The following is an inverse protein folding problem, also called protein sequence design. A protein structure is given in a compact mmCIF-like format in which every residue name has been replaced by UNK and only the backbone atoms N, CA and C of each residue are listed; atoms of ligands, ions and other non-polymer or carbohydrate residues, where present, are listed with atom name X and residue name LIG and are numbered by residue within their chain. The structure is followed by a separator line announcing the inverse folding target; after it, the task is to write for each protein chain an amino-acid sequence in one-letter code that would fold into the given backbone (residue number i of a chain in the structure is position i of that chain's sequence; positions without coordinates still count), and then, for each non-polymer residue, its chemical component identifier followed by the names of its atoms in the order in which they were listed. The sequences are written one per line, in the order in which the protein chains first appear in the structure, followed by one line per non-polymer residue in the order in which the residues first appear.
data_IF_949343811302
#
_entry.id   IF_949343811302
#
_cell.length_a   1.000
_cell.length_b   1.000
_cell.length_c   1.000
_cell.angle_alpha   90.00
_cell.angle_beta   90.00
_cell.angle_gamma   90.00
#
_symmetry.space_group_name_H-M   'P 1'
#
loop_
_entity.id
_entity.type
_entity.pdbx_description
1 polymer ?
#
# COMPACT_ATOMS: atom_id res chain seq x y z
N UNK A 1 4.73 14.79 27.18
CA UNK A 1 4.08 14.32 27.90
C UNK A 1 4.02 12.74 27.07
N UNK A 2 4.82 11.41 27.24
CA UNK A 2 4.50 10.57 25.91
C UNK A 2 3.25 10.31 26.63
N UNK A 3 2.62 10.04 25.35
CA UNK A 3 1.21 9.33 25.07
C UNK A 3 1.25 7.91 25.57
N UNK A 4 0.77 7.56 26.70
CA UNK A 4 0.74 6.41 27.00
C UNK A 4 0.54 5.22 25.33
N UNK A 5 1.19 4.30 24.64
CA UNK A 5 1.27 3.38 23.67
C UNK A 5 -0.03 2.66 24.17
N UNK A 6 -0.99 2.67 23.27
CA UNK A 6 -2.30 1.71 23.10
C UNK A 6 -1.47 0.18 22.98
N UNK A 7 -2.17 -0.79 24.13
CA UNK A 7 -1.47 -2.14 23.96
C UNK A 7 -2.11 -2.62 22.30
N UNK A 8 -2.91 -2.33 22.19
CA UNK A 8 -3.86 -2.37 20.56
C UNK A 8 -2.56 -2.17 19.76
N UNK A 9 -2.33 -0.97 19.57
CA UNK A 9 -1.41 -0.50 18.30
C UNK A 9 -0.05 -0.65 18.48
N UNK A 10 0.39 -1.36 19.64
CA UNK A 10 1.99 -2.04 19.82
C UNK A 10 1.72 -3.25 19.80
N UNK A 11 0.38 -3.98 19.42
CA UNK A 11 0.58 -5.43 19.22
C UNK A 11 0.72 -5.45 17.24
N UNK A 12 -0.74 -4.37 16.94
CA UNK A 12 -0.91 -4.00 15.21
C UNK A 12 0.54 -3.96 14.77
N UNK A 13 1.28 -3.02 15.03
CA UNK A 13 2.69 -2.26 14.73
C UNK A 13 3.87 -3.58 14.74
N UNK A 14 3.73 -4.40 15.68
CA UNK A 14 4.91 -5.48 16.07
C UNK A 14 4.32 -7.11 15.04
N UNK A 15 2.97 -6.76 14.90
CA UNK A 15 2.63 -7.55 13.96
C UNK A 15 2.72 -7.48 12.43
N UNK A 16 2.78 -6.06 12.36
CA UNK A 16 2.79 -5.82 10.84
C UNK A 16 4.79 -6.03 10.35
N UNK A 17 5.30 -5.41 11.18
CA UNK A 17 6.80 -5.14 11.00
C UNK A 17 6.95 -6.93 10.88
N UNK A 18 6.58 -7.95 11.87
CA UNK A 18 6.87 -9.48 11.95
C UNK A 18 6.47 -9.94 10.45
N UNK A 19 5.13 -9.74 10.01
CA UNK A 19 4.31 -10.29 8.73
C UNK A 19 5.14 -9.22 7.63
N UNK A 20 5.67 -8.50 7.48
CA UNK A 20 6.36 -7.83 6.28
C UNK A 20 8.03 -8.46 6.60
N UNK A 21 8.38 -8.70 7.16
CA UNK A 21 9.92 -9.33 7.39
C UNK A 21 9.82 -10.85 7.49
N UNK A 22 9.11 -11.52 7.93
CA UNK A 22 8.98 -12.94 7.85
C UNK A 22 7.91 -13.67 7.18
N UNK A 23 7.20 -12.96 7.03
CA UNK A 23 5.94 -13.93 5.88
C UNK A 23 4.92 -14.00 7.35
N UNK A 24 4.01 -13.87 6.95
CA UNK A 24 2.80 -14.20 7.59
C UNK A 24 2.53 -15.41 8.44
N UNK A 25 2.96 -16.72 8.11
CA UNK A 25 3.33 -18.42 7.98
C UNK A 25 4.51 -18.30 9.38
N UNK A 26 5.20 -17.73 8.99
CA UNK A 26 6.37 -18.07 9.99
C UNK A 26 6.46 -16.99 11.08
N UNK A 27 5.62 -15.95 11.44
CA UNK A 27 4.85 -15.40 12.13
C UNK A 27 4.00 -16.14 13.06
N UNK A 28 4.41 -15.89 14.61
CA UNK A 28 3.21 -16.69 15.51
C UNK A 28 2.75 -15.54 16.34
N UNK A 29 2.27 -15.95 17.29
CA UNK A 29 1.09 -14.79 18.20
C UNK A 29 2.13 -14.59 19.72
N UNK A 30 2.98 -15.99 19.79
CA UNK A 30 3.74 -15.42 20.69
C UNK A 30 4.90 -14.54 20.50
N UNK A 31 5.53 -14.81 19.27
CA UNK A 31 6.83 -13.60 18.38
C UNK A 31 6.00 -12.37 18.95
N UNK A 32 5.03 -12.12 18.59
CA UNK A 32 4.61 -10.75 18.56
C UNK A 32 4.11 -10.12 19.55
N UNK A 33 3.77 -11.02 20.78
CA UNK A 33 3.49 -10.54 22.32
C UNK A 33 5.19 -10.23 22.59
N UNK A 34 6.17 -11.22 22.31
CA UNK A 34 7.24 -10.32 22.72
C UNK A 34 7.73 -9.11 22.25
N UNK A 35 7.54 -9.22 20.74
CA UNK A 35 7.87 -7.73 20.57
C UNK A 35 6.91 -6.40 20.62
N UNK A 36 5.76 -6.89 20.90
CA UNK A 36 5.29 -5.98 21.41
C UNK A 36 5.02 -5.54 23.20
N UNK A 37 5.86 -6.29 23.84
CA UNK A 37 6.16 -6.36 25.18
C UNK A 37 4.79 -6.59 25.92
N UNK A 38 3.86 -7.21 25.55
CA UNK A 38 2.83 -7.56 26.28
C UNK A 38 2.73 -9.86 26.59
N UNK A 39 2.03 -10.18 27.22
CA UNK A 39 1.53 -11.21 27.27
C UNK A 39 0.74 -11.52 26.34
N UNK A 40 1.04 -12.98 25.74
CA UNK A 40 -0.28 -13.82 24.42
C UNK A 40 -1.70 -13.92 25.13
N UNK A 41 -1.88 -13.99 26.10
CA UNK A 41 -3.20 -13.14 26.40
C UNK A 41 -3.92 -11.92 26.40
N UNK A 42 -3.19 -10.83 26.42
CA UNK A 42 -3.20 -10.02 26.04
C UNK A 42 -3.49 -9.30 24.33
N UNK A 43 -2.69 -10.27 23.59
CA UNK A 43 -3.74 -10.52 22.15
C UNK A 43 -4.97 -11.04 21.97
N UNK A 44 -5.22 -11.77 22.70
CA UNK A 44 -6.48 -12.79 22.96
C UNK A 44 -7.37 -11.74 23.04
N UNK A 45 -7.38 -10.65 23.58
CA UNK A 45 -8.16 -9.62 24.35
C UNK A 45 -8.67 -9.08 22.73
N UNK A 46 -7.80 -8.89 21.85
CA UNK A 46 -7.90 -7.65 20.92
C UNK A 46 -8.44 -8.27 20.15
N UNK A 47 -7.80 -9.56 19.68
CA UNK A 47 -8.11 -10.32 18.17
C UNK A 47 -8.32 -12.01 18.92
N UNK A 48 -9.43 -12.33 18.27
CA UNK A 48 -9.24 -14.07 18.31
C UNK A 48 -8.48 -14.59 18.49
N UNK A 49 -7.62 -14.69 16.91
CA UNK A 49 -6.38 -15.51 16.34
C UNK A 49 -5.78 -14.50 15.54
N UNK A 50 -4.47 -15.30 15.17
CA UNK A 50 -3.32 -14.46 14.24
C UNK A 50 -3.94 -14.32 12.71
N UNK A 51 -5.35 -14.50 12.40
CA UNK A 51 -5.95 -14.45 11.13
C UNK A 51 -7.40 -13.59 10.91
N UNK A 52 -7.67 -13.08 12.10
CA UNK A 52 -8.43 -11.89 12.82
C UNK A 52 -7.67 -11.08 12.15
N UNK A 53 -6.63 -10.80 13.62
CA UNK A 53 -5.19 -10.15 13.37
C UNK A 53 -4.56 -9.20 12.15
N UNK A 54 -4.28 -10.45 11.57
CA UNK A 54 -3.75 -10.10 9.97
C UNK A 54 -4.74 -9.57 8.90
N UNK A 55 -6.10 -9.92 8.87
CA UNK A 55 -7.15 -9.31 8.41
C UNK A 55 -7.10 -7.68 8.72
N UNK A 56 -7.53 -8.13 9.90
CA UNK A 56 -7.55 -6.60 10.34
C UNK A 56 -6.37 -5.51 10.17
N UNK A 57 -5.05 -5.91 9.95
CA UNK A 57 -3.89 -5.33 9.57
C UNK A 57 -4.08 -4.58 8.24
N UNK A 58 -4.50 -6.11 7.25
CA UNK A 58 -4.67 -5.68 5.95
C UNK A 58 -5.82 -4.49 5.58
N UNK A 59 -6.89 -4.33 5.86
CA UNK A 59 -7.88 -3.90 5.90
C UNK A 59 -7.52 -2.20 6.56
N UNK A 60 -6.94 -2.13 7.78
CA UNK A 60 -6.63 -1.10 8.32
C UNK A 60 -5.34 -0.17 7.00
N UNK A 61 -4.52 -1.15 6.87
CA UNK A 61 -3.44 -0.22 5.67
C UNK A 61 -4.24 -0.06 4.40
N UNK A 62 -4.53 -0.95 4.44
CA UNK A 62 -5.85 -0.32 2.61
C UNK A 62 -6.33 1.12 3.19
N UNK A 63 -7.09 0.41 4.10
CA UNK A 63 -8.21 1.80 4.10
C UNK A 63 -7.07 3.22 4.12
N UNK A 64 -5.87 2.77 4.97
CA UNK A 64 -5.28 4.30 4.97
C UNK A 64 -4.20 4.73 3.60
N UNK A 65 -4.03 3.47 2.94
CA UNK A 65 -3.71 4.11 1.46
C UNK A 65 -4.86 4.57 0.25
N UNK A 66 -6.14 4.24 0.30
CA UNK A 66 -7.09 4.29 -0.16
C UNK A 66 -7.36 5.88 -0.22
N UNK A 67 -7.41 6.22 1.60
CA UNK A 67 -7.94 7.46 1.57
C UNK A 67 -6.58 8.34 1.36
N UNK A 68 -5.74 8.38 1.80
CA UNK A 68 -4.33 9.02 0.94
C UNK A 68 -4.35 9.51 -0.48
N UNK A 69 -5.06 8.50 -1.42
CA UNK A 69 -5.23 8.79 -2.82
C UNK A 69 -6.20 9.32 -2.73
N UNK A 70 -7.39 9.17 -1.96
CA UNK A 70 -8.85 10.04 -2.26
C UNK A 70 -8.31 11.40 -2.27
N UNK A 71 -7.86 11.46 -1.04
CA UNK A 71 -7.75 13.20 -0.07
C UNK A 71 -7.12 14.09 -0.88
N UNK A 72 -8.19 15.13 -1.52
CA UNK A 72 -7.73 16.21 -2.23
C UNK A 72 -7.17 15.45 -4.08
N UNK A 73 -7.85 14.59 -4.05
CA UNK A 73 -7.87 14.31 -5.61
C UNK A 73 -8.86 15.26 -6.47
N UNK A 74 -8.08 15.42 -7.51
CA UNK A 74 -8.48 16.54 -8.45
C UNK A 74 -8.86 16.35 -9.60
N UNK A 75 -10.23 15.85 -9.03
CA UNK A 75 -11.69 14.93 -10.13
C UNK A 75 -11.66 16.19 -11.55
N UNK A 76 -11.57 17.30 -11.48
CA UNK A 76 -11.54 18.77 -12.57
C UNK A 76 -10.12 19.20 -13.06
N UNK A 77 -9.32 18.07 -12.95
CA UNK A 77 -7.91 18.81 -13.12
C UNK A 77 -7.49 17.55 -14.93
N UNK A 78 -6.63 17.80 -15.18
CA UNK A 78 -5.93 17.25 -16.49
C UNK A 78 -5.41 15.74 -15.71
N UNK A 79 -5.78 14.30 -16.47
CA UNK A 79 -5.11 13.47 -16.53
C UNK A 79 -4.16 13.35 -16.21
N UNK A 80 -3.11 14.28 -16.54
CA UNK A 80 -1.59 14.36 -16.10
C UNK A 80 -1.76 15.10 -15.00
N UNK A 81 -2.13 15.81 -14.56
CA UNK A 81 -2.26 16.42 -13.06
C UNK A 81 -2.86 15.09 -11.85
N UNK A 82 -4.32 14.57 -12.53
CA UNK A 82 -4.69 13.45 -11.47
C UNK A 82 -3.65 12.50 -11.32
N UNK A 83 -2.60 11.90 -12.14
CA UNK A 83 -1.41 11.37 -12.27
C UNK A 83 -0.58 11.34 -11.52
N UNK A 84 -0.03 12.66 -11.46
CA UNK A 84 0.41 13.50 -10.23
C UNK A 84 0.75 13.12 -9.16
N UNK A 85 -1.02 13.56 -8.78
CA UNK A 85 -1.24 12.87 -7.32
C UNK A 85 -1.20 11.90 -7.01
N UNK A 86 -2.05 10.67 -7.76
CA UNK A 86 -1.33 9.63 -7.58
C UNK A 86 -0.02 9.22 -6.78
N UNK A 87 0.96 9.31 -7.95
CA UNK A 87 1.86 8.99 -7.61
C UNK A 87 2.40 9.63 -6.33
N UNK A 88 2.55 10.86 -5.85
CA UNK A 88 2.39 11.74 -4.59
C UNK A 88 1.77 11.15 -3.85
N UNK A 89 0.83 10.24 -3.68
CA UNK A 89 -0.20 10.12 -2.34
C UNK A 89 0.76 8.48 -2.43
N UNK A 90 1.30 7.55 -3.49
CA UNK A 90 1.70 6.52 -3.63
C UNK A 90 2.96 6.62 -3.07
N UNK A 91 3.87 7.72 -2.98
CA UNK A 91 5.20 7.95 -2.28
C UNK A 91 4.71 8.61 -0.61
N UNK A 92 3.96 9.44 -0.95
CA UNK A 92 3.54 9.40 0.82
C UNK A 92 3.11 8.49 1.60
N UNK A 93 1.92 7.79 0.95
CA UNK A 93 1.93 6.24 1.84
C UNK A 93 3.17 5.50 2.40
N UNK A 94 3.91 5.61 1.15
CA UNK A 94 5.20 4.40 1.11
C UNK A 94 6.45 5.26 2.32
N UNK A 95 6.24 6.69 3.00
CA UNK A 95 7.42 6.99 3.54
C UNK A 95 6.91 6.80 5.15
N UNK A 96 5.36 7.33 5.18
CA UNK A 96 4.70 7.02 6.57
C UNK A 96 4.59 5.69 7.16
N UNK A 97 4.71 4.82 5.81
CA UNK A 97 4.02 3.67 6.09
C UNK A 97 4.73 2.11 5.74
N UNK A 98 6.34 2.67 5.36
CA UNK A 98 7.14 1.11 4.90
C UNK A 98 6.63 -0.11 4.91
N UNK A 99 6.74 -0.37 6.50
CA UNK A 99 6.17 -2.05 6.63
C UNK A 99 4.93 -2.32 5.54
N UNK A 100 4.15 -1.45 5.97
CA UNK A 100 2.40 -1.70 5.11
C UNK A 100 2.21 -1.96 3.82
N UNK A 101 3.01 -1.26 2.59
CA UNK A 101 3.11 -1.42 1.37
C UNK A 101 3.93 -2.98 1.13
N UNK A 102 5.12 -3.21 1.87
CA UNK A 102 5.34 -4.59 1.43
C UNK A 102 4.59 -5.86 2.12
N UNK A 103 3.67 -5.25 3.34
CA UNK A 103 2.93 -6.32 3.74
C UNK A 103 1.66 -6.81 3.11
N UNK A 104 1.25 -5.67 2.27
CA UNK A 104 0.16 -5.64 1.15
C UNK A 104 0.40 -6.21 0.07
N UNK A 105 1.91 -5.71 -0.45
CA UNK A 105 2.06 -6.48 -1.52
C UNK A 105 2.41 -7.96 -1.56
N UNK A 106 3.09 -8.63 -0.20
CA UNK A 106 3.64 -9.64 -0.38
C UNK A 106 2.18 -10.61 -0.13
N UNK A 107 1.07 -10.19 0.69
CA UNK A 107 -0.02 -10.97 0.98
C UNK A 107 -1.50 -10.60 0.20
N UNK A 108 -1.55 -9.90 -0.87
CA UNK A 108 -2.71 -9.96 -1.28
C UNK A 108 -3.17 -10.13 -2.17
N UNK A 109 -2.70 -11.92 -2.19
CA UNK A 109 -3.29 -13.26 -2.67
C UNK A 109 -3.20 -13.91 -1.88
N UNK A 110 -3.07 -14.06 -0.39
CA UNK A 110 -2.46 -14.80 1.14
C UNK A 110 -3.52 -15.39 1.03
N UNK A 111 -3.22 -16.95 1.28
CA UNK A 111 -4.56 -17.67 1.66
C UNK A 111 -5.85 -17.47 3.17
N UNK A 112 -4.63 -16.40 4.00
CA UNK A 112 -5.43 -16.11 5.56
C UNK A 112 -6.13 -14.74 5.10
N UNK A 113 -6.50 -14.30 4.02
CA UNK A 113 -7.46 -13.21 3.79
C UNK A 113 -8.93 -13.47 3.41
N UNK A 114 -9.57 -12.68 3.81
CA UNK A 114 -10.90 -12.93 4.16
C UNK A 114 -11.70 -12.15 2.82
N UNK A 115 -13.00 -12.84 2.89
CA UNK A 115 -13.97 -11.39 1.78
C UNK A 115 -13.90 -9.96 2.03
N UNK A 116 -13.61 -9.66 3.12
CA UNK A 116 -13.89 -8.27 3.35
C UNK A 116 -12.52 -7.73 2.96
N UNK A 117 -11.23 -8.22 2.86
CA UNK A 117 -9.89 -7.87 2.93
C UNK A 117 -9.70 -7.77 1.33
N UNK A 118 -10.44 -8.85 1.06
CA UNK A 118 -10.34 -9.41 -0.61
C UNK A 118 -10.71 -7.74 -1.42
N UNK A 119 -12.23 -7.78 -0.85
CA UNK A 119 -12.74 -6.31 -1.07
C UNK A 119 -12.51 -4.99 -0.83
N UNK A 120 -11.68 -4.69 -0.16
CA UNK A 120 -10.57 -3.54 0.53
C UNK A 120 -9.52 -3.17 -0.46
N UNK A 121 -8.98 -4.60 -0.76
CA UNK A 121 -7.77 -4.66 -2.25
C UNK A 121 -9.04 -3.85 -3.15
N UNK A 122 -9.37 -5.13 -3.67
CA UNK A 122 -10.30 -4.29 -5.18
C UNK A 122 -10.66 -3.25 -4.96
N UNK A 123 -11.30 -2.33 -4.14
CA UNK A 123 -11.79 -1.23 -3.63
C UNK A 123 -10.58 -0.38 -4.24
N UNK A 124 -9.50 -1.14 -3.66
CA UNK A 124 -8.10 0.42 -3.60
C UNK A 124 -7.92 0.40 -5.15
N UNK A 125 -7.86 -1.33 -5.79
CA UNK A 125 -7.65 -1.17 -7.61
C UNK A 125 -8.31 -0.40 -8.42
N UNK A 126 -9.75 -0.50 -8.07
CA UNK A 126 -10.78 0.22 -8.57
C UNK A 126 -10.35 1.63 -8.84
N UNK A 127 -10.15 2.29 -8.12
CA UNK A 127 -9.71 3.80 -7.94
C UNK A 127 -8.63 3.87 -9.35
N UNK A 128 -7.66 2.78 -9.33
CA UNK A 128 -6.61 2.98 -10.62
C UNK A 128 -6.89 3.10 -11.49
N UNK A 129 -7.83 1.95 -11.66
CA UNK A 129 -8.81 0.91 -12.81
C UNK A 129 -9.52 2.62 -13.40
N UNK A 130 -10.26 3.23 -12.77
CA UNK A 130 -11.26 4.42 -12.78
C UNK A 130 -10.29 5.59 -13.60
N UNK A 131 -9.30 5.70 -13.24
CA UNK A 131 -8.54 6.80 -13.72
C UNK A 131 -7.50 6.84 -14.59
N UNK A 132 -7.29 5.04 -15.04
CA UNK A 132 -7.00 4.67 -16.49
C UNK A 132 -8.33 4.60 -17.15
N UNK A 133 -9.17 4.12 -17.18
CA UNK A 133 -10.65 3.92 -18.33
C UNK A 133 -11.33 5.49 -18.24
N UNK A 134 -11.03 6.68 -17.05
CA UNK A 134 -10.98 7.98 -17.95
C UNK A 134 -9.71 8.46 -18.49
N UNK A 135 -8.89 8.36 -18.75
CA UNK A 135 -7.89 8.71 -19.21
C UNK A 135 -8.16 8.04 -21.32
N UNK A 136 -8.22 7.02 -20.84
CA UNK A 136 -8.89 6.37 -22.12
C UNK A 136 -9.69 7.29 -23.09
N UNK A 137 -10.29 7.28 -22.47
CA UNK A 137 -12.29 8.05 -22.89
C UNK A 137 -11.64 9.85 -23.77
N UNK A 138 -10.54 10.11 -22.40
CA UNK A 138 -9.83 11.45 -23.43
C UNK A 138 -8.99 11.29 -24.10
N UNK A 139 -8.42 10.21 -24.65
CA UNK A 139 -7.44 9.96 -25.36
C UNK A 139 -6.05 10.61 -24.95
N UNK A 140 -5.48 10.27 -23.86
CA UNK A 140 -4.45 10.42 -23.36
C UNK A 140 -3.77 9.47 -22.65
N UNK A 141 -4.15 8.06 -22.74
CA UNK A 141 -3.58 7.12 -22.03
C UNK A 141 -3.96 5.97 -22.73
N UNK A 142 -2.82 5.05 -22.67
CA UNK A 142 -3.30 4.08 -24.14
C UNK A 142 -3.97 3.27 -24.00
N UNK A 143 -4.61 2.46 -25.17
CA UNK A 143 -5.15 1.54 -25.17
C UNK A 143 -5.10 0.44 -24.57
N UNK A 144 -4.50 0.17 -23.51
CA UNK A 144 -4.10 -1.23 -22.61
C UNK A 144 -5.35 -1.37 -21.56
N UNK A 145 -5.26 -2.94 -21.46
CA UNK A 145 -6.52 -3.13 -20.45
C UNK A 145 -5.92 -2.90 -19.07
N UNK A 146 -6.84 -1.81 -18.12
CA UNK A 146 -6.39 -1.46 -16.88
C UNK A 146 -5.02 -2.00 -16.44
N UNK A 147 -5.93 -3.19 -15.99
CA UNK A 147 -4.46 -4.15 -14.69
C UNK A 147 -3.51 -4.40 -15.71
N UNK A 148 -3.31 -4.05 -16.98
CA UNK A 148 -1.98 -4.42 -17.36
C UNK A 148 -1.16 -2.27 -17.27
N UNK A 149 -1.91 -1.56 -17.34
CA UNK A 149 -1.10 0.10 -16.98
C UNK A 149 -1.07 -0.42 -15.39
N UNK A 150 -1.90 -0.50 -14.71
CA UNK A 150 -2.16 -0.94 -12.99
C UNK A 150 -0.29 -1.88 -12.86
N UNK A 151 -0.54 -2.69 -13.60
CA UNK A 151 0.58 -3.91 -13.53
C UNK A 151 1.96 -2.63 -13.56
N UNK A 152 2.49 -1.87 -14.73
CA UNK A 152 3.61 -1.47 -15.27
C UNK A 152 3.69 -0.03 -14.40
N UNK A 153 2.70 0.51 -13.81
CA UNK A 153 3.35 1.50 -12.90
C UNK A 153 3.02 0.84 -11.46
N UNK A 154 2.41 0.20 -10.79
CA UNK A 154 2.39 -0.37 -9.67
C UNK A 154 3.62 -1.48 -9.27
N UNK A 155 3.83 -1.87 -9.78
CA UNK A 155 5.24 -2.83 -9.83
C UNK A 155 6.05 -2.27 -10.16
N UNK A 156 6.11 -1.67 -11.14
CA UNK A 156 7.65 -0.94 -11.03
C UNK A 156 7.67 -0.09 -9.78
N UNK A 157 6.68 0.61 -9.33
CA UNK A 157 6.66 1.70 -8.01
C UNK A 157 7.27 0.52 -6.47
N UNK A 158 6.76 -0.46 -6.34
CA UNK A 158 6.96 -1.60 -5.67
C UNK A 158 8.36 -1.90 -5.64
N UNK A 159 8.80 -2.17 -6.91
CA UNK A 159 10.21 -2.20 -7.29
C UNK A 159 11.35 -1.13 -6.74
N UNK A 160 10.93 -0.12 -7.22
CA UNK A 160 11.57 1.31 -6.73
C UNK A 160 11.73 1.21 -5.53
N UNK A 161 10.78 0.89 -4.56
CA UNK A 161 10.45 1.14 -3.12
C UNK A 161 11.68 -0.22 -2.08
N UNK A 162 11.26 -1.64 -2.97
CA UNK A 162 12.11 -2.18 -2.99
C UNK A 162 13.92 -1.30 -2.66
N UNK A 163 14.05 -1.11 -3.92
CA UNK A 163 15.83 -0.42 -4.12
C UNK A 163 15.88 0.77 -2.70
N UNK A 164 15.10 1.27 -2.87
CA UNK A 164 15.29 2.56 -1.80
C UNK A 164 15.21 1.92 -0.40
N UNK A 165 14.58 1.19 0.09
CA UNK A 165 14.68 0.30 1.42
C UNK A 165 15.85 -0.85 1.65
N UNK A 166 16.19 -1.08 0.56
CA UNK A 166 17.45 -1.77 0.57
C UNK A 166 19.04 -1.18 0.94
N UNK A 167 18.89 0.59 0.30
CA UNK A 167 20.06 1.47 -0.08
C UNK A 167 20.19 0.63 -0.59
N UNK A 168 19.74 1.08 -1.72
CA UNK A 168 20.36 0.64 -3.25
C UNK A 168 20.06 2.19 -4.34
N UNK A 169 19.31 2.63 -3.74
CA UNK A 169 18.54 4.40 -4.44
C UNK A 169 18.30 5.17 -3.15
N UNK A 170 18.60 6.35 -3.24
CA UNK A 170 18.61 7.53 -2.41
C UNK A 170 17.38 8.27 -3.19
N UNK A 171 15.72 8.13 -2.53
CA UNK A 171 14.83 8.91 -3.00
C UNK A 171 14.97 10.62 -2.91
N UNK A 172 15.95 11.11 -3.52
CA UNK A 172 15.60 12.72 -3.16
C UNK A 172 14.61 12.83 -4.46
N UNK A 173 14.28 14.25 -4.23
CA UNK A 173 13.22 15.09 -5.18
C UNK A 173 13.39 15.16 -6.23
N UNK A 174 14.58 14.90 -7.43
CA UNK A 174 15.01 15.09 -8.38
C UNK A 174 14.95 13.82 -8.94
N UNK A 175 15.09 12.22 -7.97
CA UNK A 175 15.33 11.21 -8.96
C UNK A 175 13.71 10.86 -8.99
N UNK A 176 12.17 11.15 -7.89
CA UNK A 176 10.91 11.28 -7.79
C UNK A 176 10.27 11.59 -8.71
N UNK A 177 10.85 13.04 -9.95
CA UNK A 177 10.36 13.51 -10.53
C UNK A 177 10.71 13.00 -11.62
N UNK A 178 11.98 12.87 -11.67
CA UNK A 178 12.14 11.80 -13.41
C UNK A 178 11.77 10.36 -13.33
N UNK A 179 11.83 10.05 -12.71
CA UNK A 179 10.59 8.64 -12.24
C UNK A 179 8.70 8.51 -12.58
N UNK A 180 8.93 10.08 -12.05
CA UNK A 180 7.52 10.14 -12.21
C UNK A 180 7.22 10.18 -13.54
N UNK A 181 8.17 11.33 -14.14
CA UNK A 181 7.96 11.88 -16.10
C UNK A 181 8.06 10.64 -16.66
N UNK A 182 8.91 9.04 -16.16
CA UNK A 182 9.02 8.20 -17.19
C UNK A 182 7.94 7.19 -16.86
N UNK A 183 6.89 7.25 -15.66
CA UNK A 183 5.99 6.47 -15.39
C UNK A 183 4.47 6.95 -16.21
N UNK A 184 4.84 8.46 -16.42
CA UNK A 184 3.57 9.22 -17.22
C UNK A 184 4.30 8.70 -18.91
N UNK A 185 5.37 8.79 -19.15
CA UNK A 185 5.72 8.96 -20.34
C UNK A 185 5.26 6.82 -20.48
N UNK A 186 5.18 6.59 -19.81
CA UNK A 186 5.06 4.70 -20.25
C UNK A 186 3.41 4.59 -20.28
N UNK A 187 2.37 5.30 -20.39
CA UNK A 187 0.97 4.44 -19.70
C UNK A 187 0.40 6.12 -20.41
N UNK A 188 0.42 7.35 -20.99
CA UNK A 188 0.26 8.27 -22.18
C UNK A 188 0.20 7.94 -23.40
N UNK A 189 -0.70 8.22 -23.97
CA UNK A 189 -0.74 8.11 -25.54
C UNK A 189 0.49 9.40 -26.23
N UNK A 190 1.12 8.91 -27.34
CA UNK A 190 1.77 9.46 -27.79
C UNK A 190 1.46 9.86 -28.85
N UNK A 191 1.22 11.39 -29.21
CA UNK A 191 0.68 11.87 -30.35
C UNK A 191 1.75 11.39 -31.72
#
# INVERSE_FOLDING_TARGET
MITAVNKRDSIVSSALELFAERGYDATTIPMIATSAGVGAGTIYRYFENKEVLGNKIFQEYLDIFTETVKNGFPHDDSIRNQFHHIFKSMVHFTTEQDQAIYFIKIHSGAHFLNEDSHASFQGLLDIFRNFFESGKEKKEIKELPSSALIAIIYGAFLELERLVRIGELDPDPKLLADVEESFWDAVRLHA
#
